data_IF_813566548101
#
_entry.id   IF_813566548101
#
_cell.length_a   1.000
_cell.length_b   1.000
_cell.length_c   1.000
_cell.angle_alpha   90.00
_cell.angle_beta   90.00
_cell.angle_gamma   90.00
#
_symmetry.space_group_name_H-M   'P 1'
#
loop_
_entity.id
_entity.type
_entity.pdbx_description
1 polymer ?
#
# COMPACT_ATOMS: atom_id res chain seq x y z
N UNK A 1 -52.94 -3.17 26.21
CA UNK A 1 -51.88 -2.95 27.28
C UNK A 1 -50.57 -3.35 27.03
N UNK A 2 -49.43 -2.40 26.82
CA UNK A 2 -48.43 -2.16 26.33
C UNK A 2 -47.13 -1.95 27.18
N UNK A 3 -46.50 -2.88 28.03
CA UNK A 3 -45.36 -2.99 28.70
C UNK A 3 -44.18 -3.47 28.10
N UNK A 4 -43.43 -3.48 28.30
CA UNK A 4 -42.37 -2.76 29.37
C UNK A 4 -41.03 -2.00 28.95
N UNK A 5 -41.06 -0.72 29.33
CA UNK A 5 -39.37 0.23 29.12
C UNK A 5 -38.36 -0.84 29.90
N UNK A 6 -36.90 -0.75 29.45
CA UNK A 6 -36.38 -1.27 30.17
C UNK A 6 -34.95 0.10 30.23
N UNK A 7 -35.02 0.35 31.35
CA UNK A 7 -33.87 1.14 31.99
C UNK A 7 -32.47 0.26 31.78
N UNK A 8 -31.58 0.88 31.06
CA UNK A 8 -29.99 0.08 32.15
C UNK A 8 -29.06 1.31 31.98
N UNK A 9 -28.77 1.82 32.96
CA UNK A 9 -27.79 2.39 33.18
C UNK A 9 -26.43 1.76 33.35
N UNK A 10 -25.36 1.68 32.70
CA UNK A 10 -23.67 1.50 33.17
C UNK A 10 -23.05 2.59 33.38
N UNK A 11 -22.32 3.05 34.11
CA UNK A 11 -21.44 3.68 34.45
C UNK A 11 -20.15 2.84 33.93
N UNK A 12 -18.82 3.48 33.13
CA UNK A 12 -17.48 3.29 32.99
C UNK A 12 -16.54 4.45 33.23
N UNK A 13 -16.21 4.30 34.93
CA UNK A 13 -14.92 5.35 34.84
C UNK A 13 -13.93 4.28 34.71
N UNK A 14 -12.73 5.41 34.75
CA UNK A 14 -11.14 4.96 34.48
C UNK A 14 -10.43 4.08 35.37
N UNK A 15 -9.72 2.66 34.72
CA UNK A 15 -7.99 2.83 35.41
C UNK A 15 -6.94 2.54 34.65
N UNK A 16 -6.62 3.25 34.28
CA UNK A 16 -5.21 3.05 33.77
C UNK A 16 -4.01 2.38 34.78
N UNK A 17 -3.89 1.11 33.83
CA UNK A 17 -2.39 0.46 34.44
C UNK A 17 -1.15 0.26 33.35
N UNK A 18 0.02 0.61 33.55
CA UNK A 18 0.67 0.97 32.91
C UNK A 18 1.76 -0.59 33.22
N UNK A 19 1.82 -1.69 32.30
CA UNK A 19 2.49 -2.80 32.19
C UNK A 19 4.08 -2.26 32.06
N UNK A 20 4.98 -2.26 33.27
CA UNK A 20 6.50 -2.38 33.15
C UNK A 20 6.53 -3.95 33.41
N UNK A 21 7.00 -4.61 32.29
CA UNK A 21 7.34 -5.77 32.14
C UNK A 21 9.12 -5.59 32.38
N UNK A 22 9.89 -6.06 33.42
CA UNK A 22 10.83 -6.60 33.69
C UNK A 22 11.34 -8.22 33.36
N UNK A 23 11.78 -8.64 32.29
CA UNK A 23 12.01 -9.96 31.99
C UNK A 23 13.16 -10.08 31.59
N UNK A 24 14.51 -10.74 32.71
CA UNK A 24 15.99 -10.89 32.08
C UNK A 24 16.42 -12.46 31.72
N UNK A 25 17.07 -12.36 30.50
CA UNK A 25 17.90 -13.73 30.05
C UNK A 25 17.01 -14.45 29.17
N UNK A 26 16.38 -15.19 28.60
CA UNK A 26 17.54 -15.87 27.44
C UNK A 26 17.68 -15.30 26.31
N UNK A 27 18.98 -15.82 25.62
CA UNK A 27 19.51 -15.31 24.30
C UNK A 27 18.35 -16.02 22.88
N UNK A 28 18.27 -15.30 22.21
CA UNK A 28 18.20 -15.42 20.74
C UNK A 28 18.23 -13.61 20.13
N UNK A 29 19.11 -13.08 20.03
CA UNK A 29 19.68 -11.97 18.57
C UNK A 29 18.94 -11.92 17.78
N UNK A 30 17.47 -11.61 17.09
CA UNK A 30 17.36 -11.71 16.05
C UNK A 30 16.74 -9.77 16.11
N UNK A 31 17.54 -8.90 16.13
CA UNK A 31 17.37 -7.48 15.98
C UNK A 31 17.27 -7.02 14.90
N UNK A 32 16.00 -7.08 14.60
CA UNK A 32 15.14 -6.67 13.45
C UNK A 32 14.48 -5.44 14.36
N UNK A 33 15.37 -3.95 14.70
CA UNK A 33 15.48 -2.97 15.21
C UNK A 33 14.75 -2.05 13.98
N UNK A 34 13.49 -1.88 13.66
CA UNK A 34 12.64 -1.21 12.80
C UNK A 34 12.40 -0.17 14.02
N UNK A 35 13.57 0.84 13.96
CA UNK A 35 13.58 2.14 14.34
C UNK A 35 13.46 2.94 13.46
N UNK A 36 11.94 3.41 13.35
CA UNK A 36 12.00 4.01 12.62
C UNK A 36 12.32 5.69 12.83
N UNK A 37 13.56 5.36 13.00
CA UNK A 37 14.09 7.41 13.51
C UNK A 37 13.87 8.58 12.80
N UNK A 38 12.88 9.17 13.11
CA UNK A 38 12.67 10.44 12.39
C UNK A 38 14.56 10.96 12.72
N UNK A 39 14.57 11.20 11.33
CA UNK A 39 16.18 11.34 10.97
C UNK A 39 16.29 13.03 11.16
N UNK A 40 16.79 13.15 12.30
CA UNK A 40 17.51 14.78 12.23
C UNK A 40 18.56 15.05 11.48
N UNK A 41 19.07 14.11 11.05
CA UNK A 41 20.19 14.25 10.09
C UNK A 41 20.22 15.19 9.00
N UNK A 42 20.89 16.44 8.94
CA UNK A 42 21.44 17.62 7.94
C UNK A 42 22.06 17.19 6.31
N UNK A 43 22.75 15.88 6.92
CA UNK A 43 23.07 15.22 5.38
C UNK A 43 22.32 15.32 3.73
N UNK A 44 23.03 15.86 3.01
CA UNK A 44 22.58 15.08 1.85
C UNK A 44 22.80 13.49 1.33
N UNK A 45 21.30 13.61 0.74
CA UNK A 45 21.39 11.61 0.48
C UNK A 45 22.41 11.46 -0.43
N UNK A 46 23.33 10.68 -0.28
CA UNK A 46 24.13 10.22 -1.57
C UNK A 46 23.00 9.48 -2.57
N UNK A 47 23.78 8.66 -3.53
CA UNK A 47 23.37 7.83 -5.17
C UNK A 47 22.96 6.12 -4.26
N UNK A 48 23.77 5.78 -3.83
CA UNK A 48 24.09 4.65 -3.04
C UNK A 48 22.31 5.06 -1.92
N UNK A 49 22.65 5.93 -1.32
CA UNK A 49 21.70 5.68 0.21
C UNK A 49 20.06 5.93 -0.49
N UNK A 50 20.23 7.11 -1.11
CA UNK A 50 18.95 7.13 -1.85
C UNK A 50 18.45 5.58 -2.77
N UNK A 51 19.07 5.25 -3.44
CA UNK A 51 19.07 3.71 -4.30
C UNK A 51 18.29 2.92 -3.50
N UNK A 52 19.39 2.36 -2.53
CA UNK A 52 19.15 1.25 -1.08
C UNK A 52 17.69 1.54 -0.75
N UNK A 53 17.49 2.68 -0.03
CA UNK A 53 16.10 3.63 0.27
C UNK A 53 14.87 3.36 -0.10
N UNK A 54 14.89 3.43 -1.62
CA UNK A 54 13.80 3.61 -2.48
C UNK A 54 13.43 2.28 -2.28
N UNK A 55 14.23 1.69 -2.38
CA UNK A 55 14.23 -0.21 -2.80
C UNK A 55 13.04 -0.94 -1.74
N UNK A 56 14.48 -0.91 -0.34
CA UNK A 56 13.85 -1.06 0.99
C UNK A 56 12.28 -0.65 1.00
N UNK A 57 12.06 0.89 1.09
CA UNK A 57 10.67 1.15 1.16
C UNK A 57 9.62 0.94 0.17
N UNK A 58 9.93 0.70 -1.27
CA UNK A 58 9.26 0.14 -1.65
C UNK A 58 8.74 -1.40 -1.79
N UNK A 59 9.99 -2.10 -1.69
CA UNK A 59 9.35 -3.76 -0.84
C UNK A 59 8.32 -3.62 0.07
N UNK A 60 8.62 -2.84 1.00
CA UNK A 60 8.05 -2.52 2.49
C UNK A 60 6.66 -2.87 2.07
N UNK A 61 6.26 -1.28 1.14
CA UNK A 61 5.04 -1.10 0.66
C UNK A 61 4.36 -2.16 -0.07
N UNK A 62 4.75 -2.62 -0.91
CA UNK A 62 4.67 -3.41 -1.93
C UNK A 62 5.18 -4.99 -2.27
N UNK A 63 5.69 -5.70 -1.81
CA UNK A 63 6.02 -6.93 -1.86
C UNK A 63 4.78 -7.87 -1.87
N UNK A 64 4.20 -7.55 -0.92
CA UNK A 64 3.14 -8.60 -0.17
C UNK A 64 1.40 -7.98 -0.77
N UNK A 65 1.12 -7.12 -1.50
CA UNK A 65 0.08 -6.30 -1.98
C UNK A 65 -0.64 -7.54 -2.66
N UNK A 66 -1.94 -7.42 -2.01
CA UNK A 66 -2.82 -8.39 -2.44
C UNK A 66 -3.28 -8.50 -3.74
N UNK A 67 -3.02 -7.66 -4.49
CA UNK A 67 -3.31 -7.03 -6.06
C UNK A 67 -2.21 -7.66 -6.71
N UNK A 68 -1.30 -7.91 -6.50
CA UNK A 68 -0.51 -8.63 -7.21
C UNK A 68 0.23 -10.34 -6.44
N UNK A 69 -0.79 -10.56 -5.95
CA UNK A 69 -0.69 -11.90 -5.26
C UNK A 69 -2.16 -12.94 -4.95
N UNK A 70 -2.96 -12.35 -4.37
CA UNK A 70 -4.45 -13.08 -4.04
C UNK A 70 -5.38 -12.65 -4.77
N UNK A 71 -4.93 -11.62 -5.46
CA UNK A 71 -5.69 -11.09 -6.63
C UNK A 71 -5.15 -10.47 -7.94
N UNK A 72 -4.44 -10.66 -8.39
CA UNK A 72 -3.76 -10.87 -9.69
C UNK A 72 -4.33 -11.01 -10.70
N UNK A 73 -5.26 -10.67 -10.98
CA UNK A 73 -6.20 -10.91 -11.89
C UNK A 73 -5.64 -10.91 -13.36
N UNK A 74 -4.19 -10.07 -14.15
CA UNK A 74 -3.64 -9.90 -14.62
C UNK A 74 -2.90 -11.01 -15.02
N UNK A 75 -2.78 -12.00 -14.03
CA UNK A 75 -2.24 -13.36 -14.50
C UNK A 75 -2.82 -14.32 -15.26
N UNK A 76 -2.38 -14.87 -16.19
CA UNK A 76 -2.84 -15.98 -17.05
C UNK A 76 -3.52 -17.05 -16.42
N UNK A 77 -3.21 -17.27 -15.09
CA UNK A 77 -3.71 -18.50 -14.73
C UNK A 77 -4.64 -17.79 -13.47
N UNK A 78 -4.97 -16.94 -13.28
CA UNK A 78 -5.85 -16.31 -12.21
C UNK A 78 -6.86 -17.23 -12.42
N UNK A 79 -7.48 -17.90 -10.40
CA UNK A 79 -8.60 -18.24 -10.39
C UNK A 79 -8.92 -18.04 -9.08
N UNK A 80 -10.21 -17.78 -9.13
CA UNK A 80 -10.66 -17.86 -7.59
C UNK A 80 -11.72 -18.58 -6.88
N UNK A 81 -11.96 -18.75 -5.50
CA UNK A 81 -12.74 -19.64 -5.08
C UNK A 81 -14.01 -18.43 -4.03
N UNK A 82 -14.92 -18.99 -4.10
CA UNK A 82 -16.11 -18.41 -3.32
C UNK A 82 -16.91 -17.83 -4.24
N UNK A 83 -17.97 -16.53 -4.02
CA UNK A 83 -18.77 -16.34 -4.53
C UNK A 83 -18.10 -14.72 -5.20
N UNK A 84 -18.71 -13.75 -6.25
CA UNK A 84 -18.23 -13.04 -6.94
C UNK A 84 -18.61 -11.88 -6.48
N UNK A 85 -19.74 -11.56 -5.34
CA UNK A 85 -20.00 -10.66 -4.25
C UNK A 85 -18.65 -10.96 -3.22
N UNK A 86 -18.21 -11.84 -2.78
CA UNK A 86 -17.46 -11.80 -1.74
C UNK A 86 -16.04 -11.52 -2.53
N UNK A 87 -15.58 -11.88 -3.50
CA UNK A 87 -14.70 -11.08 -4.31
C UNK A 87 -14.88 -9.76 -4.64
N UNK A 88 -15.59 -9.63 -5.32
CA UNK A 88 -15.96 -8.11 -5.70
C UNK A 88 -15.57 -7.08 -4.08
N UNK A 89 -16.26 -7.45 -3.48
CA UNK A 89 -15.76 -6.52 -1.97
C UNK A 89 -14.27 -7.02 -1.58
N UNK A 90 -13.60 -7.77 -1.52
CA UNK A 90 -12.16 -8.22 -1.35
C UNK A 90 -11.20 -7.29 -2.35
N UNK A 91 -11.53 -7.55 -3.38
CA UNK A 91 -10.64 -6.92 -4.81
C UNK A 91 -10.98 -5.38 -4.33
N UNK A 92 -12.28 -4.93 -4.54
CA UNK A 92 -12.15 -3.49 -3.91
C UNK A 92 -11.13 -3.04 -2.72
N UNK A 93 -11.60 -3.75 -1.60
CA UNK A 93 -10.79 -3.15 -0.16
C UNK A 93 -9.46 -3.18 -0.53
N UNK A 94 -8.71 -3.88 -1.40
CA UNK A 94 -7.30 -4.11 -2.03
C UNK A 94 -6.75 -2.73 -2.47
N UNK A 95 -7.48 -2.51 -3.80
CA UNK A 95 -7.45 -1.09 -4.35
C UNK A 95 -7.66 0.26 -2.91
N UNK A 96 -8.31 -0.05 -1.59
CA UNK A 96 -7.97 0.96 -0.78
C UNK A 96 -6.75 0.51 0.29
N UNK A 97 -6.29 -0.81 0.35
CA UNK A 97 -4.83 -0.74 0.95
C UNK A 97 -4.01 -0.32 -0.06
N UNK A 98 -4.08 -0.46 -1.95
CA UNK A 98 -3.16 -0.18 -2.30
C UNK A 98 -2.84 1.42 -1.99
N UNK A 99 -3.96 2.81 -2.48
CA UNK A 99 -4.05 3.79 -2.22
C UNK A 99 -3.11 4.95 -0.53
N UNK A 100 -3.59 3.35 0.20
CA UNK A 100 -3.09 3.58 1.62
C UNK A 100 -1.34 3.56 1.54
N UNK A 101 -0.85 2.73 0.78
CA UNK A 101 0.69 1.86 0.66
C UNK A 101 1.19 3.45 -0.33
N UNK A 102 0.60 3.91 -1.42
CA UNK A 102 1.13 4.57 -2.20
C UNK A 102 1.04 6.11 -1.46
N UNK A 103 0.30 6.44 -0.69
CA UNK A 103 0.39 7.75 0.49
C UNK A 103 1.42 7.40 1.22
N UNK A 104 1.20 6.11 1.77
CA UNK A 104 2.50 6.28 3.10
C UNK A 104 3.54 6.18 2.08
N UNK A 105 4.00 5.16 0.90
CA UNK A 105 5.68 5.47 0.29
C UNK A 105 6.17 6.52 0.29
N UNK A 106 4.80 7.93 -0.32
CA UNK A 106 5.10 9.13 -0.38
C UNK A 106 5.61 10.17 0.25
N UNK A 107 4.77 9.80 1.50
CA UNK A 107 4.94 10.44 2.80
C UNK A 107 6.20 10.51 2.90
N UNK A 108 7.19 9.14 3.33
CA UNK A 108 8.11 8.44 3.53
C UNK A 108 8.97 8.98 2.55
N UNK A 109 9.32 9.07 1.13
CA UNK A 109 10.13 10.02 0.55
C UNK A 109 10.64 11.28 0.32
N UNK A 110 9.15 11.94 1.17
CA UNK A 110 9.23 13.22 1.01
C UNK A 110 9.74 13.78 2.56
N UNK A 111 10.08 13.29 3.68
CA UNK A 111 10.44 12.95 4.62
C UNK A 111 11.42 12.94 4.77
N UNK A 112 12.01 11.76 4.33
CA UNK A 112 13.17 11.03 4.68
C UNK A 112 14.09 11.17 3.89
N UNK A 113 14.18 11.10 2.77
CA UNK A 113 14.86 11.41 1.36
C UNK A 113 15.25 13.29 1.30
N UNK A 114 16.54 13.48 1.77
CA UNK A 114 17.10 14.93 1.97
C UNK A 114 17.43 15.55 0.31
N UNK A 115 17.48 16.68 -0.19
CA UNK A 115 18.02 17.08 -1.06
C UNK A 115 19.43 16.87 -1.56
N UNK A 116 19.95 16.36 -2.75
CA UNK A 116 21.13 14.93 -2.78
C UNK A 116 21.63 15.85 -3.96
N UNK A 117 22.40 14.70 -5.02
CA UNK A 117 22.06 15.26 -6.29
C UNK A 117 21.12 15.43 -7.03
N UNK A 118 21.51 16.20 -8.27
CA UNK A 118 21.00 16.59 -9.05
C UNK A 118 20.07 15.38 -9.69
N UNK A 119 20.97 14.08 -9.39
CA UNK A 119 19.71 12.53 -9.98
C UNK A 119 19.27 12.11 -8.92
N UNK A 120 19.74 12.62 -7.76
CA UNK A 120 19.01 11.72 -6.68
C UNK A 120 17.90 12.83 -6.50
N UNK A 121 17.79 14.19 -6.90
CA UNK A 121 16.58 14.74 -6.64
C UNK A 121 15.87 14.91 -8.01
N UNK A 122 16.24 14.88 -9.09
CA UNK A 122 15.56 14.36 -10.07
C UNK A 122 14.69 12.59 -10.50
N UNK A 123 15.41 11.77 -9.98
CA UNK A 123 14.90 10.77 -9.30
C UNK A 123 13.92 10.52 -8.66
N UNK A 124 13.73 11.05 -7.55
CA UNK A 124 13.00 11.47 -6.20
C UNK A 124 11.57 11.83 -7.10
N UNK A 125 11.80 13.20 -7.77
CA UNK A 125 10.65 14.06 -8.05
C UNK A 125 10.42 13.04 -9.33
N UNK A 126 10.75 12.13 -10.05
CA UNK A 126 9.78 11.22 -11.09
C UNK A 126 9.23 10.18 -10.65
N UNK A 127 9.64 9.66 -9.19
CA UNK A 127 8.66 9.04 -8.64
C UNK A 127 7.60 8.78 -7.33
N UNK A 128 7.75 10.19 -6.79
CA UNK A 128 6.84 10.67 -6.26
C UNK A 128 5.60 11.48 -7.73
N UNK A 129 6.28 12.01 -8.49
CA UNK A 129 5.14 11.85 -9.78
C UNK A 129 4.41 10.88 -10.06
N UNK A 130 4.92 9.90 -10.30
CA UNK A 130 4.25 8.26 -10.70
C UNK A 130 3.52 7.76 -9.76
N UNK A 131 4.04 7.80 -8.88
CA UNK A 131 2.79 7.87 -6.89
C UNK A 131 1.83 8.63 -7.57
N UNK A 132 1.40 10.04 -7.62
CA UNK A 132 0.76 11.02 -7.67
C UNK A 132 -0.25 10.25 -8.97
N UNK A 133 0.08 9.32 -9.79
CA UNK A 133 -0.25 9.55 -11.24
C UNK A 133 -1.34 8.08 -10.44
N UNK A 134 -0.44 7.03 -9.80
CA UNK A 134 -0.89 5.89 -9.54
C UNK A 134 -2.23 5.75 -8.75
N UNK A 135 -2.21 6.96 -7.57
CA UNK A 135 -3.24 7.32 -6.64
C UNK A 135 -4.36 7.99 -7.50
N UNK A 136 -3.93 9.54 -8.33
CA UNK A 136 -5.29 9.38 -9.25
C UNK A 136 -5.69 8.14 -9.77
N UNK A 137 -5.14 7.51 -10.33
CA UNK A 137 -6.22 6.31 -10.81
C UNK A 137 -6.77 5.46 -10.21
N UNK A 138 -5.85 4.80 -9.10
CA UNK A 138 -6.90 4.30 -8.09
C UNK A 138 -7.91 4.69 -7.33
N UNK A 139 -7.64 6.68 -6.98
CA UNK A 139 -9.46 7.25 -6.87
C UNK A 139 -10.41 6.84 -8.08
N UNK A 140 -9.90 7.21 -9.46
CA UNK A 140 -11.11 7.20 -10.35
C UNK A 140 -11.47 5.93 -10.42
N UNK A 141 -10.71 4.76 -10.31
CA UNK A 141 -11.23 3.28 -10.26
C UNK A 141 -11.61 3.02 -8.94
N UNK A 142 -11.95 3.59 -7.69
CA UNK A 142 -12.76 3.57 -6.53
C UNK A 142 -13.84 4.39 -6.59
N UNK A 143 -13.98 5.48 -7.49
CA UNK A 143 -14.74 6.34 -7.28
C UNK A 143 -15.78 5.84 -8.60
N UNK A 144 -15.36 4.92 -9.16
CA UNK A 144 -16.68 4.51 -10.18
C UNK A 144 -17.06 3.11 -10.09
N UNK A 145 -16.20 2.27 -9.28
CA UNK A 145 -16.05 0.83 -8.95
C UNK A 145 -17.84 0.42 -8.51
N UNK A 146 -18.45 1.02 -7.39
CA UNK A 146 -19.70 0.70 -7.08
C UNK A 146 -20.43 0.49 -8.57
N UNK A 147 -20.61 1.72 -9.68
CA UNK A 147 -21.80 1.82 -10.75
C UNK A 147 -20.91 0.95 -11.54
N UNK A 148 -19.68 0.93 -11.94
CA UNK A 148 -19.07 -0.35 -13.23
C UNK A 148 -19.57 -1.55 -13.03
N UNK A 149 -19.44 -2.06 -11.60
CA UNK A 149 -19.83 -3.33 -10.87
C UNK A 149 -20.89 -3.59 -10.34
N UNK A 150 -21.99 -3.15 -10.22
CA UNK A 150 -23.42 -3.73 -9.82
C UNK A 150 -24.35 -4.89 -10.23
N UNK A 151 -23.68 -5.26 -11.60
CA UNK A 151 -24.16 -6.26 -12.26
C UNK A 151 -23.24 -7.32 -11.82
N UNK A 152 -22.09 -7.20 -11.55
CA UNK A 152 -20.90 -8.38 -11.79
C UNK A 152 -21.02 -9.38 -11.05
N UNK A 153 -21.65 -9.30 -10.00
CA UNK A 153 -22.33 -10.47 -8.69
C UNK A 153 -22.85 -11.40 -9.73
N UNK A 154 -23.81 -11.49 -10.81
CA UNK A 154 -24.04 -12.54 -11.52
C UNK A 154 -23.60 -13.05 -13.01
N UNK A 155 -22.90 -12.36 -12.96
CA UNK A 155 -21.90 -12.80 -14.06
C UNK A 155 -20.88 -14.01 -13.99
N UNK A 156 -20.83 -14.45 -15.35
CA UNK A 156 -19.63 -15.55 -15.06
C UNK A 156 -18.59 -15.13 -14.66
N UNK A 157 -17.68 -15.91 -13.65
CA UNK A 157 -16.55 -15.11 -13.39
C UNK A 157 -15.17 -14.89 -14.15
N UNK A 158 -15.23 -15.59 -15.67
CA UNK A 158 -14.30 -14.64 -16.29
C UNK A 158 -14.66 -13.44 -17.09
N UNK A 159 -16.26 -13.49 -17.21
CA UNK A 159 -16.35 -12.25 -17.80
C UNK A 159 -16.47 -10.83 -16.46
N UNK A 160 -16.50 -11.47 -15.12
CA UNK A 160 -16.48 -10.51 -14.23
C UNK A 160 -15.22 -9.86 -14.24
N UNK A 161 -14.11 -10.88 -14.04
CA UNK A 161 -12.97 -10.65 -14.42
C UNK A 161 -12.46 -9.76 -15.58
N UNK A 162 -13.00 -9.74 -16.70
CA UNK A 162 -12.51 -9.35 -17.57
C UNK A 162 -12.91 -7.82 -17.71
N UNK A 163 -14.46 -7.41 -17.04
CA UNK A 163 -14.70 -6.24 -16.66
C UNK A 163 -13.88 -5.71 -15.74
N UNK A 164 -13.54 -6.57 -14.86
CA UNK A 164 -12.57 -6.10 -13.20
C UNK A 164 -11.10 -5.55 -14.27
N UNK A 165 -10.67 -6.49 -15.14
CA UNK A 165 -9.40 -5.64 -15.75
C UNK A 165 -9.36 -4.10 -16.06
N UNK A 166 -10.45 -4.57 -17.23
CA UNK A 166 -10.83 -2.92 -18.38
C UNK A 166 -11.36 -1.93 -17.06
N UNK A 167 -11.62 -1.73 -15.96
CA UNK A 167 -11.86 -0.75 -15.04
C UNK A 167 -10.85 -0.96 -14.29
N UNK A 168 -9.89 -1.84 -13.60
CA UNK A 168 -8.31 -1.46 -13.19
C UNK A 168 -7.19 -1.18 -13.53
N UNK A 169 -7.53 -0.87 -15.10
CA UNK A 169 -6.21 -1.25 -16.22
C UNK A 169 -5.54 0.03 -16.27
N UNK A 170 -6.22 1.10 -15.96
CA UNK A 170 -4.95 2.32 -15.72
C UNK A 170 -4.24 2.63 -14.45
N UNK A 171 -4.85 1.92 -13.11
CA UNK A 171 -3.70 1.98 -12.01
C UNK A 171 -2.97 0.94 -11.90
N UNK A 172 -3.31 -0.61 -12.88
CA UNK A 172 -2.23 -1.71 -13.11
C UNK A 172 -0.90 -1.05 -14.09
N UNK A 173 -1.45 -0.29 -14.89
CA UNK A 173 -0.29 0.30 -15.72
C UNK A 173 0.30 1.41 -15.15
N UNK A 174 -0.16 2.30 -14.15
CA UNK A 174 0.24 3.18 -13.47
C UNK A 174 1.23 2.46 -12.42
N UNK A 175 1.21 1.71 -11.89
CA UNK A 175 1.77 0.93 -10.98
C UNK A 175 3.15 -0.16 -11.71
N UNK A 176 2.64 -0.34 -12.90
CA UNK A 176 3.84 -1.09 -13.69
C UNK A 176 4.65 0.26 -14.22
N UNK A 177 4.50 1.26 -14.23
CA UNK A 177 5.22 2.59 -14.62
C UNK A 177 6.00 2.70 -13.09
N UNK A 178 5.50 3.23 -12.24
CA UNK A 178 6.36 3.07 -10.51
C UNK A 178 7.36 1.98 -10.37
N UNK A 179 6.87 0.55 -10.70
CA UNK A 179 7.67 -0.13 -10.27
C UNK A 179 8.77 -0.21 -11.60
N UNK A 180 9.01 -0.10 -12.87
CA UNK A 180 10.01 0.02 -13.34
C UNK A 180 10.66 1.15 -13.40
N UNK A 181 10.03 2.14 -12.79
CA UNK A 181 11.03 3.29 -12.59
C UNK A 181 11.97 3.07 -11.55
N UNK A 182 11.42 2.10 -9.91
CA UNK A 182 12.44 2.08 -8.80
C UNK A 182 13.48 0.69 -8.76
N UNK A 183 12.82 -0.18 -10.46
CA UNK A 183 13.98 -0.81 -10.49
C UNK A 183 14.95 -0.49 -11.67
N UNK A 184 14.98 0.21 -12.18
CA UNK A 184 16.03 0.77 -12.92
C UNK A 184 16.83 2.00 -11.99
N UNK A 185 16.34 2.46 -11.23
CA UNK A 185 17.21 3.22 -10.36
C UNK A 185 18.13 3.25 -10.34
N UNK A 186 19.36 2.20 -9.81
CA UNK A 186 20.34 2.08 -10.01
C UNK A 186 21.25 2.78 -11.97
N UNK A 187 20.45 2.44 -12.93
CA UNK A 187 20.89 2.84 -14.12
C UNK A 187 20.48 4.49 -13.99
N UNK A 188 19.46 5.10 -13.34
CA UNK A 188 19.19 6.43 -13.63
C UNK A 188 20.23 7.19 -13.02
N UNK A 189 20.50 6.87 -11.50
CA UNK A 189 21.39 6.87 -10.79
C UNK A 189 23.07 7.18 -11.27
N UNK A 190 23.49 6.07 -11.79
CA UNK A 190 24.56 5.91 -12.29
C UNK A 190 25.71 5.12 -11.57
N UNK A 191 24.47 4.47 -10.60
CA UNK A 191 25.63 3.54 -10.11
C UNK A 191 25.91 1.95 -10.50
N UNK A 192 27.47 1.64 -9.99
CA UNK A 192 27.86 0.70 -11.40
C UNK A 192 27.84 -1.03 -10.46
#
# INVERSE_FOLDING_TARGET
>A
MKNIKLVSALLLAMLLTTFISCSNNDSTTNDSTNTTENNTSTTATTKEDYEKYLTERYDYYFDNSKLDNDYDIYSDDFTFNGTNEEFLVAYNNSYNDLKTNLEAFKNDLNNYVKKGTSEVDKLNADVITNIDKAIASVDDYTGSFAEKTKDYATLAKDEMVKGLKDIGKASHDAMEDLDNLVDNAKAKLGIS
#
